data_IF_815870849242
#
_entry.id   IF_815870849242
#
_cell.length_a   1.000
_cell.length_b   1.000
_cell.length_c   1.000
_cell.angle_alpha   90.00
_cell.angle_beta   90.00
_cell.angle_gamma   90.00
#
_symmetry.space_group_name_H-M   'P 1'
#
loop_
_entity.id
_entity.type
_entity.pdbx_description
1 polymer ?
#
# COMPACT_ATOMS: atom_id res chain seq x y z
N UNK A 1 -25.06 0.22 25.99
CA UNK A 1 -24.56 1.21 25.27
C UNK A 1 -22.86 1.54 25.86
N UNK A 2 -21.92 0.71 24.80
CA UNK A 2 -20.59 0.81 25.55
C UNK A 2 -20.17 2.16 24.84
N UNK A 3 -20.01 3.03 25.63
CA UNK A 3 -18.98 3.84 25.15
C UNK A 3 -17.91 4.48 24.85
N UNK A 4 -18.05 4.12 23.27
CA UNK A 4 -16.69 4.13 23.18
C UNK A 4 -15.86 5.72 22.98
N UNK A 5 -15.20 5.41 23.72
CA UNK A 5 -13.87 6.20 25.00
C UNK A 5 -13.46 6.98 23.79
N UNK A 6 -13.45 8.54 23.57
CA UNK A 6 -12.87 9.25 21.99
C UNK A 6 -11.31 9.56 22.12
N UNK A 7 -10.53 8.47 22.33
CA UNK A 7 -8.76 8.56 22.05
C UNK A 7 -8.52 7.52 21.64
N UNK A 8 -8.18 6.77 20.73
CA UNK A 8 -7.82 5.44 20.02
C UNK A 8 -7.06 5.80 18.70
N UNK A 9 -5.81 7.01 18.78
CA UNK A 9 -4.81 7.30 17.55
C UNK A 9 -3.76 6.25 17.85
N UNK A 10 -4.08 4.70 17.75
CA UNK A 10 -3.61 3.50 18.06
C UNK A 10 -2.39 3.14 17.16
N UNK A 11 -2.46 2.96 16.03
CA UNK A 11 -2.24 2.70 14.55
C UNK A 11 -2.80 2.66 13.78
N UNK A 12 -2.09 2.35 12.56
CA UNK A 12 -2.20 2.40 11.05
C UNK A 12 -1.42 1.59 10.17
N UNK A 13 -2.05 0.96 9.20
CA UNK A 13 -1.30 0.34 8.35
C UNK A 13 -1.72 1.04 6.66
N UNK A 14 -0.36 1.57 5.99
CA UNK A 14 -0.21 2.34 4.67
C UNK A 14 -0.36 1.49 3.80
N UNK A 15 -0.73 1.61 2.87
CA UNK A 15 -0.75 0.98 1.47
C UNK A 15 -0.26 1.74 0.61
N UNK A 16 1.51 0.93 0.80
CA UNK A 16 2.95 1.81 0.11
C UNK A 16 3.49 1.64 -0.72
N UNK A 17 3.13 2.23 -2.15
CA UNK A 17 4.23 1.89 -3.32
C UNK A 17 5.27 2.72 -3.29
N UNK A 18 5.50 3.67 -2.56
CA UNK A 18 6.29 4.75 -2.86
C UNK A 18 6.13 5.88 -3.86
N UNK A 19 5.04 5.69 -4.70
CA UNK A 19 4.38 7.07 -5.49
C UNK A 19 3.83 8.38 -4.99
N UNK A 20 3.76 8.86 -5.37
CA UNK A 20 3.47 10.11 -4.77
C UNK A 20 2.37 10.04 -3.90
N UNK A 21 1.31 9.95 -4.46
CA UNK A 21 0.12 10.00 -3.41
C UNK A 21 0.15 8.77 -2.18
N UNK A 22 1.10 7.76 -2.28
CA UNK A 22 1.24 7.08 -0.95
C UNK A 22 1.56 7.31 -0.34
N UNK A 23 2.67 7.89 -0.70
CA UNK A 23 3.93 8.63 0.27
C UNK A 23 3.10 9.70 0.75
N UNK A 24 2.43 10.78 0.92
CA UNK A 24 1.28 11.71 1.32
C UNK A 24 0.94 11.05 2.07
N UNK A 25 0.20 9.84 2.01
CA UNK A 25 -0.69 9.27 3.08
C UNK A 25 0.25 8.15 4.03
N UNK A 26 1.76 8.33 4.20
CA UNK A 26 2.46 7.94 4.46
C UNK A 26 2.90 8.98 5.73
N UNK A 27 3.09 10.25 4.97
CA UNK A 27 2.82 11.10 5.97
C UNK A 27 2.06 11.64 6.53
N UNK A 28 0.96 11.56 5.77
CA UNK A 28 -0.68 12.44 6.96
C UNK A 28 -0.44 11.05 8.31
N UNK A 29 -0.19 9.65 7.67
CA UNK A 29 -0.74 8.84 8.64
C UNK A 29 0.47 9.30 10.32
N UNK A 30 1.42 9.56 9.76
CA UNK A 30 2.61 9.61 10.67
C UNK A 30 2.66 10.87 11.24
N UNK A 31 2.10 11.65 11.08
CA UNK A 31 1.38 13.05 12.08
C UNK A 31 0.34 12.77 12.32
N UNK A 32 -0.58 11.47 12.58
CA UNK A 32 -1.74 11.43 13.26
C UNK A 32 -1.56 9.86 14.08
N UNK A 33 -1.08 8.83 13.90
CA UNK A 33 -0.53 7.66 14.50
C UNK A 33 0.63 7.56 15.44
N UNK A 34 0.22 6.80 16.41
CA UNK A 34 1.61 6.29 17.15
C UNK A 34 2.22 5.29 17.08
N UNK A 35 1.33 4.03 16.06
CA UNK A 35 2.36 3.46 14.95
C UNK A 35 2.24 3.45 13.52
N UNK A 36 3.17 3.23 12.91
CA UNK A 36 2.31 3.25 11.29
C UNK A 36 3.15 1.67 10.49
N UNK A 37 2.75 0.90 10.40
CA UNK A 37 3.06 0.36 9.30
C UNK A 37 2.96 0.50 7.86
N UNK A 38 4.21 0.06 6.97
CA UNK A 38 3.49 0.29 5.63
C UNK A 38 3.29 -1.40 4.67
N UNK A 39 2.30 -1.54 4.37
CA UNK A 39 2.14 -2.51 3.03
C UNK A 39 2.86 -2.51 1.86
N UNK A 40 3.04 -3.01 0.90
CA UNK A 40 3.32 -3.22 -0.27
C UNK A 40 2.79 -4.94 -1.33
N UNK A 41 2.53 -4.15 -2.13
CA UNK A 41 1.72 -6.21 -2.81
C UNK A 41 2.78 -6.06 -4.03
N UNK A 42 2.94 -7.49 -4.02
CA UNK A 42 3.87 -8.08 -5.63
C UNK A 42 2.72 -8.48 -5.88
N UNK A 43 2.27 -8.05 -7.39
CA UNK A 43 1.08 -9.06 -8.24
C UNK A 43 1.47 -9.70 -9.57
N UNK A 44 3.38 -10.01 -9.56
CA UNK A 44 4.07 -9.83 -10.76
C UNK A 44 4.24 -8.92 -11.69
N UNK A 45 3.95 -7.75 -11.02
CA UNK A 45 4.62 -6.68 -11.86
C UNK A 45 6.01 -6.77 -12.27
N UNK A 46 6.20 -6.14 -13.77
CA UNK A 46 7.54 -6.37 -14.39
C UNK A 46 8.62 -5.70 -13.80
N UNK A 47 8.68 -4.86 -12.67
CA UNK A 47 9.49 -4.28 -12.29
C UNK A 47 9.99 -4.26 -10.94
N UNK A 48 10.67 -5.01 -10.90
CA UNK A 48 11.53 -5.24 -9.38
C UNK A 48 11.48 -3.77 -8.24
N UNK A 49 12.31 -2.89 -9.82
CA UNK A 49 12.68 -1.27 -9.13
C UNK A 49 11.54 -0.51 -8.28
N UNK A 50 10.39 -1.00 -8.87
CA UNK A 50 9.38 -0.21 -8.17
C UNK A 50 9.00 -0.39 -6.57
N UNK A 51 9.17 -2.03 -6.50
CA UNK A 51 9.62 -2.56 -4.77
C UNK A 51 10.74 -2.26 -4.48
N UNK A 52 12.01 -1.50 -4.97
CA UNK A 52 12.69 -1.37 -4.12
C UNK A 52 12.93 0.66 -4.00
N UNK A 53 12.26 0.74 -4.86
CA UNK A 53 12.17 2.78 -4.78
C UNK A 53 11.10 2.77 -3.80
N UNK A 54 9.94 2.29 -3.26
CA UNK A 54 9.53 2.29 -2.25
C UNK A 54 10.39 2.58 -0.73
N UNK A 55 11.27 1.27 -0.36
CA UNK A 55 12.38 1.42 0.31
C UNK A 55 13.38 2.46 0.55
N UNK A 56 13.37 3.21 -0.68
CA UNK A 56 14.34 4.37 -0.83
C UNK A 56 13.14 5.31 -0.14
N UNK A 57 12.16 5.81 -0.65
CA UNK A 57 11.70 7.05 -0.19
C UNK A 57 10.81 7.11 1.16
N UNK A 58 10.64 5.27 1.85
CA UNK A 58 10.17 5.32 2.70
C UNK A 58 11.63 5.45 4.11
N UNK A 59 12.83 5.38 3.71
CA UNK A 59 14.36 5.25 4.13
C UNK A 59 14.15 7.23 4.33
N UNK A 60 13.78 7.48 3.05
CA UNK A 60 14.06 8.70 2.64
C UNK A 60 13.46 10.12 3.57
N UNK A 61 12.08 9.65 3.77
CA UNK A 61 11.46 10.26 4.67
C UNK A 61 11.61 10.75 6.10
N UNK A 62 12.48 9.54 6.50
CA UNK A 62 12.81 9.60 8.08
C UNK A 62 13.90 10.25 8.18
N UNK A 63 14.88 10.15 7.36
CA UNK A 63 16.40 11.00 7.06
C UNK A 63 15.85 12.49 7.35
N UNK A 64 14.70 13.03 6.73
CA UNK A 64 14.56 14.16 6.15
C UNK A 64 13.39 14.72 7.04
N UNK A 65 12.62 13.86 8.08
CA UNK A 65 12.19 14.30 9.09
C UNK A 65 12.16 13.31 10.46
N UNK A 66 13.19 13.08 11.40
CA UNK A 66 13.61 12.42 12.14
C UNK A 66 12.69 12.15 13.36
N UNK A 67 11.44 13.21 13.52
CA UNK A 67 10.36 13.02 14.08
C UNK A 67 9.74 11.54 13.97
N UNK A 68 9.32 11.51 12.71
CA UNK A 68 8.75 10.32 12.09
C UNK A 68 9.26 9.26 12.83
N UNK A 69 10.54 8.91 12.93
CA UNK A 69 11.18 7.37 13.42
C UNK A 69 10.99 6.63 14.01
N UNK A 70 10.29 7.45 15.38
CA UNK A 70 9.72 6.96 16.46
C UNK A 70 8.52 6.38 16.39
N UNK A 71 7.86 6.23 15.15
CA UNK A 71 6.37 6.20 15.07
C UNK A 71 6.20 5.60 13.48
N UNK A 72 7.17 5.34 12.83
CA UNK A 72 7.66 4.06 11.20
C UNK A 72 7.62 3.04 11.97
N UNK A 73 7.05 2.58 12.08
CA UNK A 73 7.22 0.26 12.11
C UNK A 73 7.18 0.04 10.86
N UNK A 74 7.37 -1.44 10.73
CA UNK A 74 7.66 -2.39 10.22
C UNK A 74 7.09 -2.30 8.55
N UNK A 75 7.75 -2.29 8.06
CA UNK A 75 6.94 -2.53 6.60
C UNK A 75 6.96 -3.99 5.93
N UNK A 76 5.94 -4.27 5.22
CA UNK A 76 5.53 -5.55 4.63
C UNK A 76 5.50 -6.03 3.18
N UNK A 77 5.78 -7.09 2.55
CA UNK A 77 4.88 -6.76 1.52
C UNK A 77 4.06 -8.57 1.07
N UNK A 78 3.26 -8.48 0.61
CA UNK A 78 1.92 -9.47 0.62
C UNK A 78 2.39 -10.00 -1.20
N UNK A 79 2.73 -11.25 -0.73
CA UNK A 79 2.35 -11.92 -2.48
C UNK A 79 1.37 -11.88 -3.04
N UNK A 80 0.79 -11.68 -4.12
CA UNK A 80 -0.56 -11.55 -4.97
C UNK A 80 -0.14 -12.02 -6.09
N UNK A 81 1.16 -12.82 -6.55
CA UNK A 81 1.17 -13.12 -7.87
C UNK A 81 -0.06 -13.80 -8.59
N UNK A 82 -0.41 -15.22 -7.60
CA UNK A 82 -1.44 -15.70 -7.91
C UNK A 82 -2.89 -14.69 -8.47
N UNK A 83 -3.11 -13.79 -8.01
CA UNK A 83 -3.76 -12.84 -8.24
C UNK A 83 -3.45 -12.67 -9.57
N UNK A 84 -2.29 -11.84 -9.78
CA UNK A 84 -2.00 -11.16 -10.96
C UNK A 84 -2.14 -11.89 -12.50
N UNK A 85 -1.71 -13.27 -11.81
CA UNK A 85 -2.13 -14.51 -12.98
C UNK A 85 -3.71 -14.68 -13.20
N UNK A 86 -4.56 -14.55 -12.70
CA UNK A 86 -5.97 -14.50 -12.43
C UNK A 86 -6.43 -13.00 -13.46
N UNK A 87 -5.86 -11.83 -13.53
CA UNK A 87 -6.16 -10.57 -13.66
C UNK A 87 -5.76 -10.59 -15.10
N UNK A 88 -5.00 -11.40 -15.90
CA UNK A 88 -4.48 -11.07 -17.63
C UNK A 88 -4.14 -9.64 -17.68
N UNK A 89 -3.63 -9.10 -17.12
CA UNK A 89 -3.28 -7.99 -17.85
C UNK A 89 -1.67 -7.57 -18.12
N UNK A 90 -1.95 -6.42 -19.26
CA UNK A 90 -0.11 -5.99 -19.52
C UNK A 90 0.69 -5.66 -18.62
N UNK A 91 -0.01 -5.67 -17.26
CA UNK A 91 1.70 -5.87 -16.40
C UNK A 91 2.09 -6.61 -16.04
N UNK A 92 1.50 -8.09 -16.54
CA UNK A 92 1.56 -9.69 -15.95
C UNK A 92 2.13 -9.95 -17.08
N UNK A 93 1.73 -9.41 -18.38
CA UNK A 93 1.94 -10.59 -19.57
C UNK A 93 2.72 -9.79 -20.75
N UNK A 94 3.34 -9.97 -21.57
CA UNK A 94 4.28 -9.58 -22.98
C UNK A 94 2.91 -9.32 -23.57
N UNK A 95 2.44 -8.16 -23.60
CA UNK A 95 1.27 -7.26 -24.46
C UNK A 95 1.81 -5.53 -24.47
N UNK A 96 1.86 -5.02 -25.74
CA UNK A 96 1.42 -3.44 -25.94
C UNK A 96 0.59 -2.86 -25.43
N UNK A 97 0.76 -1.74 -24.73
CA UNK A 97 0.26 -0.89 -23.93
C UNK A 97 -0.87 -0.54 -25.20
N UNK A 98 -1.73 -1.00 -24.56
CA UNK A 98 -3.22 -0.50 -25.77
C UNK A 98 -4.56 0.26 -25.31
N UNK A 99 -5.11 0.55 -25.74
CA UNK A 99 -6.34 0.88 -25.47
C UNK A 99 -7.21 -0.23 -25.48
N UNK A 100 -8.27 -0.95 -24.83
CA UNK A 100 -9.05 -1.85 -25.22
C UNK A 100 -10.37 -1.22 -25.65
N UNK A 101 -11.57 -2.21 -25.60
CA UNK A 101 -12.43 -1.35 -26.29
C UNK A 101 -13.85 -0.86 -25.34
N UNK A 102 -13.20 -0.72 -24.14
CA UNK A 102 -13.80 0.12 -22.96
C UNK A 102 -13.28 1.09 -22.78
N UNK A 103 -11.75 1.08 -23.51
CA UNK A 103 -11.49 2.79 -23.39
C UNK A 103 -10.29 2.67 -21.86
N UNK A 104 -9.83 1.71 -21.82
CA UNK A 104 -9.22 1.15 -20.63
C UNK A 104 -7.54 0.55 -21.22
N UNK A 105 -6.60 1.63 -20.98
CA UNK A 105 -5.27 0.82 -21.33
C UNK A 105 -4.95 -0.59 -20.55
N UNK A 106 -4.29 -1.23 -21.60
CA UNK A 106 -4.06 -2.69 -21.38
C UNK A 106 -3.58 -2.86 -19.37
N UNK A 107 -3.13 -1.84 -18.94
CA UNK A 107 -2.82 -1.76 -18.05
C UNK A 107 -3.50 -2.05 -16.74
N UNK A 108 -4.63 -1.28 -16.99
CA UNK A 108 -5.68 -1.73 -15.98
C UNK A 108 -6.39 -3.35 -15.34
N UNK A 109 -6.27 -3.23 -14.12
CA UNK A 109 -6.41 -4.46 -13.56
C UNK A 109 -8.22 -4.28 -12.74
N UNK A 110 -8.67 -5.16 -13.16
CA UNK A 110 -10.24 -4.93 -12.89
C UNK A 110 -10.14 -5.55 -11.51
N UNK A 111 -10.70 -4.95 -9.81
CA UNK A 111 -10.83 -5.30 -8.76
C UNK A 111 -9.36 -5.09 -7.95
N UNK A 112 -8.45 -5.06 -8.51
CA UNK A 112 -6.82 -4.78 -7.87
C UNK A 112 -7.20 -3.92 -6.69
N UNK A 113 -8.08 -2.44 -6.59
CA UNK A 113 -7.63 -2.08 -4.99
C UNK A 113 -8.85 -2.83 -4.22
N UNK A 114 -9.82 -3.82 -4.11
CA UNK A 114 -10.36 -4.40 -3.43
C UNK A 114 -9.60 -5.48 -2.91
N UNK A 115 -8.91 -6.18 -4.13
CA UNK A 115 -8.07 -7.18 -3.74
C UNK A 115 -7.12 -6.71 -2.53
N UNK A 116 -6.38 -5.49 -2.98
CA UNK A 116 -5.36 -4.83 -2.37
C UNK A 116 -6.09 -4.79 -0.37
N UNK A 117 -7.43 -3.64 -0.56
CA UNK A 117 -7.63 -3.51 0.88
C UNK A 117 -8.26 -4.80 1.85
N UNK A 118 -8.62 -5.86 1.06
CA UNK A 118 -9.05 -7.09 1.47
C UNK A 118 -8.07 -7.67 2.54
N UNK A 119 -6.73 -7.83 1.37
CA UNK A 119 -5.58 -8.63 2.04
C UNK A 119 -4.80 -7.65 3.27
N UNK A 120 -4.68 -5.74 2.98
CA UNK A 120 -4.54 -5.37 3.73
C UNK A 120 -5.04 -5.39 5.14
N UNK A 121 -6.24 -5.75 5.12
CA UNK A 121 -7.61 -5.75 6.29
C UNK A 121 -6.94 -7.29 6.90
N UNK A 122 -6.79 -7.86 6.15
CA UNK A 122 -6.09 -9.44 7.02
C UNK A 122 -5.03 -9.39 7.51
N UNK A 123 -3.98 -8.42 7.27
CA UNK A 123 -3.05 -8.31 7.81
C UNK A 123 -2.68 -7.11 8.51
N UNK A 124 -3.85 -6.66 9.11
CA UNK A 124 -4.01 -5.35 10.13
C UNK A 124 -4.32 -5.98 10.77
N UNK A 125 -5.58 -6.88 11.03
CA UNK A 125 -6.34 -7.73 11.42
C UNK A 125 -5.42 -8.48 12.47
N UNK A 126 -3.97 -9.08 12.55
CA UNK A 126 -3.09 -10.01 12.58
C UNK A 126 -1.91 -9.04 13.29
N UNK A 127 -1.72 -7.86 12.72
CA UNK A 127 -0.82 -7.17 13.05
C UNK A 127 -1.46 -6.18 14.44
N UNK A 128 -2.79 -6.40 14.56
CA UNK A 128 -3.75 -5.21 15.74
C UNK A 128 -3.19 -3.76 15.17
N UNK A 129 -3.35 -3.66 13.83
CA UNK A 129 -3.58 -2.29 13.35
C UNK A 129 -5.33 -1.74 13.28
N UNK A 130 -5.44 -0.78 13.48
CA UNK A 130 -7.21 -0.08 13.58
C UNK A 130 -7.46 0.52 12.02
N UNK A 131 -6.17 0.82 11.86
CA UNK A 131 -7.01 2.06 10.27
C UNK A 131 -6.09 1.92 8.86
N UNK A 132 -6.93 1.54 7.94
CA UNK A 132 -6.02 1.29 6.93
C UNK A 132 -6.00 2.49 6.35
N UNK A 133 -4.78 3.09 5.68
CA UNK A 133 -4.83 4.35 4.55
C UNK A 133 -4.25 3.90 3.25
N UNK A 134 -4.75 4.07 2.66
CA UNK A 134 -4.71 4.43 0.87
C UNK A 134 -5.08 5.50 -0.09
N UNK A 135 -3.96 5.60 -1.22
CA UNK A 135 -4.25 6.78 -1.64
C UNK A 135 -4.33 6.38 -2.99
N UNK A 136 -5.75 5.86 -3.07
CA UNK A 136 -6.14 4.89 -4.22
C UNK A 136 -7.16 5.51 -5.38
#
# INVERSE_FOLDING_TARGET
MSELSPNTQKSALVLFSGGQDSATCLAWALERFDRVETVGFDYGQRHAVEMEARLNVREGMVKVLPQWAGCLGPDHVVDLTGYGKIADSALTAERAIEMDARGLPTTFVPGRNLVFLTCAAALADRRGLDVLVGGM
#
